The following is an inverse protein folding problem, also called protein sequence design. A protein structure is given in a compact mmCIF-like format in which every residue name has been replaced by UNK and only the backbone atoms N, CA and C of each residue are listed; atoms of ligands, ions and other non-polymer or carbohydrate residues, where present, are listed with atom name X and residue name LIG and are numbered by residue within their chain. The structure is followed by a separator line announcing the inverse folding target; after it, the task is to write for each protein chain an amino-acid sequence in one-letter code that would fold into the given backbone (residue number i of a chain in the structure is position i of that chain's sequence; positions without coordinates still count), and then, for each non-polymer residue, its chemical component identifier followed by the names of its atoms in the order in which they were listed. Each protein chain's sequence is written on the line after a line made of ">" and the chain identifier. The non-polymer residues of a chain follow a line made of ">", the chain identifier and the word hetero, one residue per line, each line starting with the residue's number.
data_IF_749442083696
#
_entry.id   IF_749442083696
#
_cell.length_a   1.000
_cell.length_b   1.000
_cell.length_c   1.000
_cell.angle_alpha   90.00
_cell.angle_beta   90.00
_cell.angle_gamma   90.00
#
_symmetry.space_group_name_H-M   'P 1'
#
loop_
_entity.id
_entity.type
_entity.pdbx_description
1 polymer ?
#
# COMPACT_ATOMS: atom_id res chain seq x y z
N UNK A 1 8.36 105.58 -6.06
CA UNK A 1 8.34 104.14 -5.69
C UNK A 1 8.91 103.35 -4.88
N UNK A 2 8.60 102.35 -4.50
CA UNK A 2 9.19 101.79 -3.06
C UNK A 2 8.82 100.80 -2.48
N UNK A 3 8.92 99.36 -2.82
CA UNK A 3 9.01 98.43 -1.35
C UNK A 3 7.60 98.15 -0.77
N UNK A 4 6.70 99.08 -1.12
CA UNK A 4 5.23 98.41 -0.07
C UNK A 4 4.31 97.85 -0.63
N UNK A 5 4.27 97.96 -2.38
CA UNK A 5 3.42 97.07 -3.68
C UNK A 5 3.88 95.39 -3.93
N UNK A 6 5.10 95.32 -3.83
CA UNK A 6 5.59 93.79 -4.32
C UNK A 6 5.23 92.97 -2.96
N UNK A 7 4.86 93.68 -1.84
CA UNK A 7 5.12 92.38 -0.93
C UNK A 7 3.17 91.54 -0.24
N UNK A 8 2.28 92.72 -1.58
CA UNK A 8 0.79 92.70 -1.79
C UNK A 8 0.68 91.60 -2.73
N UNK A 9 1.28 91.13 -3.47
CA UNK A 9 0.87 90.31 -4.67
C UNK A 9 1.67 88.80 -4.47
N UNK A 10 2.05 88.69 -3.53
CA UNK A 10 2.68 87.27 -2.50
C UNK A 10 1.74 86.55 -1.68
N UNK A 11 0.56 86.95 -1.16
CA UNK A 11 -0.15 86.87 -0.73
C UNK A 11 -1.78 86.26 -1.12
N UNK A 12 -2.10 85.88 -2.53
CA UNK A 12 -3.24 85.39 -2.90
C UNK A 12 -2.80 84.65 -3.75
N UNK A 13 -3.14 82.95 -2.94
CA UNK A 13 -3.14 81.55 -3.34
C UNK A 13 -2.08 80.58 -3.32
N UNK A 14 -2.35 79.93 -2.21
CA UNK A 14 -2.21 78.22 -2.27
C UNK A 14 -2.67 77.92 -0.65
N UNK A 15 -4.26 78.02 -0.32
CA UNK A 15 -4.73 77.65 0.69
C UNK A 15 -5.89 76.68 -0.40
N UNK A 16 -4.73 75.72 -0.90
CA UNK A 16 -5.59 74.50 -1.60
C UNK A 16 -5.44 73.23 -0.11
N UNK A 17 -6.54 73.24 0.80
CA UNK A 17 -7.11 72.50 1.84
C UNK A 17 -6.68 71.27 0.95
N UNK A 18 -5.70 70.25 1.08
CA UNK A 18 -5.13 68.65 1.05
C UNK A 18 -6.38 68.26 1.57
N UNK A 19 -7.95 68.52 1.10
CA UNK A 19 -9.03 67.48 1.02
C UNK A 19 -8.72 65.97 0.75
N UNK A 20 -8.29 65.24 1.82
CA UNK A 20 -7.84 64.07 2.07
C UNK A 20 -9.20 63.20 1.70
N UNK A 21 -8.97 63.18 0.12
CA UNK A 21 -10.16 62.43 -0.66
C UNK A 21 -10.51 61.06 0.33
N UNK A 22 -11.22 60.76 0.59
CA UNK A 22 -11.69 60.10 1.56
C UNK A 22 -12.15 58.91 0.06
N UNK A 23 -11.11 57.88 0.12
CA UNK A 23 -11.49 56.98 -1.17
C UNK A 23 -12.82 56.19 -0.61
N UNK A 24 -13.75 56.60 -0.91
CA UNK A 24 -15.07 55.88 -1.22
C UNK A 24 -14.79 54.63 -1.94
N UNK A 25 -15.46 53.43 -1.80
CA UNK A 25 -15.28 52.57 -2.65
C UNK A 25 -14.89 51.15 -2.50
N UNK A 26 -15.00 49.92 -2.66
CA UNK A 26 -14.47 48.60 -2.46
C UNK A 26 -12.56 48.88 -2.05
N UNK A 27 -12.22 49.74 -2.36
CA UNK A 27 -10.58 49.27 -2.34
C UNK A 27 -10.50 50.17 -0.70
N UNK A 28 -11.47 50.34 -0.64
CA UNK A 28 -11.25 50.50 1.46
C UNK A 28 -11.18 49.44 2.10
N UNK A 29 -11.48 48.27 1.44
CA UNK A 29 -11.59 46.90 2.05
C UNK A 29 -10.06 46.23 1.82
N UNK A 30 -9.60 46.52 0.53
CA UNK A 30 -8.10 46.28 0.26
C UNK A 30 -6.81 46.64 0.96
N UNK A 31 -6.85 47.35 1.74
CA UNK A 31 -5.90 47.98 2.45
C UNK A 31 -4.39 46.76 2.81
N UNK A 32 -3.44 46.94 2.20
CA UNK A 32 -2.49 45.88 3.29
C UNK A 32 -2.58 45.50 4.39
N UNK A 33 -2.83 46.53 5.49
CA UNK A 33 -3.23 46.25 6.79
C UNK A 33 -4.32 45.82 7.13
N UNK A 34 -5.55 45.87 6.01
CA UNK A 34 -6.65 45.02 6.18
C UNK A 34 -7.20 43.62 5.72
N UNK A 35 -5.59 43.27 4.45
CA UNK A 35 -5.54 42.08 3.53
C UNK A 35 -4.74 41.11 4.21
N UNK A 36 -3.73 41.99 5.53
CA UNK A 36 -2.68 41.37 6.05
C UNK A 36 -3.72 41.09 8.08
N UNK A 37 -4.68 41.97 8.12
CA UNK A 37 -5.30 41.78 9.38
C UNK A 37 -6.08 40.31 9.38
N UNK A 38 -7.00 40.32 7.97
CA UNK A 38 -7.69 39.11 7.39
C UNK A 38 -7.38 38.10 6.88
N UNK A 39 -5.46 37.88 6.94
CA UNK A 39 -4.89 36.90 6.79
C UNK A 39 -4.88 36.28 8.19
N UNK A 40 -4.21 36.96 9.40
CA UNK A 40 -4.05 36.20 10.32
C UNK A 40 -4.86 35.84 11.06
N UNK A 41 -6.35 36.80 10.44
CA UNK A 41 -7.45 36.41 11.75
C UNK A 41 -8.31 34.89 10.87
N UNK A 42 -7.94 34.47 9.65
CA UNK A 42 -7.95 33.79 9.19
C UNK A 42 -6.85 32.68 9.28
N UNK A 43 -5.89 32.28 9.85
CA UNK A 43 -4.74 32.10 10.45
C UNK A 43 -5.38 31.15 11.75
N UNK A 44 -5.78 33.05 12.71
CA UNK A 44 -6.32 32.28 13.94
C UNK A 44 -7.65 31.46 14.32
N UNK A 45 -8.40 31.67 13.25
CA UNK A 45 -9.44 30.72 12.73
C UNK A 45 -9.51 29.44 12.07
N UNK A 46 -8.12 29.18 11.72
CA UNK A 46 -7.55 27.83 11.57
C UNK A 46 -6.91 27.19 12.26
N UNK A 47 -6.20 27.87 13.65
CA UNK A 47 -5.66 27.26 14.44
C UNK A 47 -7.03 26.85 14.96
N UNK A 48 -8.01 28.03 15.89
CA UNK A 48 -8.80 27.23 16.95
C UNK A 48 -9.66 26.28 16.18
N UNK A 49 -9.95 26.01 14.85
CA UNK A 49 -10.89 25.07 14.39
C UNK A 49 -9.81 23.82 14.59
N UNK A 50 -8.53 24.07 14.06
CA UNK A 50 -7.63 23.01 14.43
C UNK A 50 -7.74 22.45 15.62
N UNK A 51 -7.65 23.38 16.59
CA UNK A 51 -7.48 23.05 18.24
C UNK A 51 -8.90 22.57 18.61
N UNK A 52 -9.95 22.46 18.07
CA UNK A 52 -11.45 21.73 18.75
C UNK A 52 -11.14 21.05 17.87
N UNK A 53 -10.86 20.28 16.70
CA UNK A 53 -10.71 19.05 15.86
C UNK A 53 -9.70 18.26 17.29
N UNK A 54 -8.34 18.44 17.27
CA UNK A 54 -7.62 17.92 18.50
C UNK A 54 -8.13 17.22 19.83
N UNK A 55 -9.17 18.27 20.72
CA UNK A 55 -9.89 18.43 21.83
C UNK A 55 -10.59 17.28 21.29
N UNK A 56 -11.57 17.14 20.13
CA UNK A 56 -12.47 16.35 19.89
C UNK A 56 -12.44 15.09 19.46
N UNK A 57 -10.85 14.66 18.73
CA UNK A 57 -10.50 13.44 18.10
C UNK A 57 -10.00 12.73 19.49
N UNK A 58 -10.51 11.40 19.97
CA UNK A 58 -9.87 10.59 21.05
C UNK A 58 -8.80 10.30 20.54
N UNK A 59 -8.00 9.94 21.62
CA UNK A 59 -6.59 8.59 21.46
C UNK A 59 -7.63 7.65 21.37
N UNK A 60 -7.56 6.63 20.50
CA UNK A 60 -7.52 5.43 20.13
C UNK A 60 -7.49 4.68 21.53
N UNK A 61 -8.03 3.74 22.11
CA UNK A 61 -7.80 3.17 23.27
C UNK A 61 -6.22 2.02 23.07
N UNK A 62 -5.40 1.88 23.71
CA UNK A 62 -4.14 0.75 23.04
C UNK A 62 -4.92 -0.04 22.76
N UNK A 63 -5.30 -0.20 21.59
CA UNK A 63 -5.13 -1.56 20.37
C UNK A 63 -3.54 -2.05 20.10
N UNK A 64 -2.91 -2.08 21.06
CA UNK A 64 -1.40 -1.88 20.70
C UNK A 64 -0.88 -3.34 20.20
N UNK A 65 -1.92 -4.24 20.66
CA UNK A 65 -2.03 -5.46 19.93
C UNK A 65 -3.57 -5.47 18.93
N UNK A 66 -3.42 -5.20 17.95
CA UNK A 66 -3.96 -6.04 17.35
C UNK A 66 -3.89 -7.16 16.91
N UNK A 67 -4.76 -7.77 17.71
CA UNK A 67 -4.28 -9.30 17.80
C UNK A 67 -4.87 -9.72 16.23
N UNK A 68 -3.67 -9.49 15.38
CA UNK A 68 -3.87 -10.54 13.63
C UNK A 68 -3.87 -11.56 14.00
N UNK A 69 -5.57 -12.09 14.20
CA UNK A 69 -5.76 -13.71 14.26
C UNK A 69 -5.74 -14.03 12.89
N UNK A 70 -5.22 -15.38 12.90
CA UNK A 70 -5.10 -16.49 11.43
C UNK A 70 -6.62 -16.53 10.63
N UNK A 71 -6.33 -15.92 9.52
CA UNK A 71 -7.75 -16.05 8.50
C UNK A 71 -7.87 -17.69 8.91
N UNK A 72 -9.43 -17.97 8.75
CA UNK A 72 -9.62 -19.40 8.59
C UNK A 72 -10.50 -19.21 7.16
N UNK A 73 -10.20 -20.68 6.30
CA UNK A 73 -10.55 -21.18 4.81
C UNK A 73 -11.76 -22.15 5.33
N UNK A 74 -12.72 -22.11 4.98
CA UNK A 74 -14.06 -23.26 5.42
C UNK A 74 -14.13 -23.37 3.48
N UNK A 75 -14.39 -25.18 3.58
CA UNK A 75 -15.20 -25.06 2.51
C UNK A 75 -16.84 -25.30 2.87
N UNK A 76 -17.52 -25.57 1.54
CA UNK A 76 -19.25 -25.08 1.95
C UNK A 76 -20.20 -26.03 2.96
N UNK A 77 -19.20 -26.91 3.60
CA UNK A 77 -19.62 -27.69 4.56
C UNK A 77 -19.00 -27.27 5.80
N UNK A 78 -18.44 -26.50 5.81
CA UNK A 78 -17.88 -25.84 7.41
C UNK A 78 -16.47 -26.45 7.54
N UNK A 79 -16.45 -27.38 7.03
CA UNK A 79 -14.96 -27.74 7.27
C UNK A 79 -14.03 -26.85 7.08
N UNK A 80 -12.67 -27.00 7.92
CA UNK A 80 -11.58 -25.71 7.84
C UNK A 80 -10.30 -26.65 6.81
N UNK A 81 -10.54 -25.49 5.50
CA UNK A 81 -9.95 -26.48 4.44
C UNK A 81 -7.93 -25.84 4.98
N UNK A 82 -7.93 -24.22 5.54
CA UNK A 82 -6.79 -24.07 5.71
C UNK A 82 -6.96 -22.68 6.69
N UNK A 83 -5.83 -22.16 7.37
CA UNK A 83 -5.32 -21.17 7.96
C UNK A 83 -4.34 -20.46 7.45
N UNK A 84 -4.43 -19.06 6.99
CA UNK A 84 -3.46 -18.31 6.58
C UNK A 84 -3.19 -17.09 7.87
N UNK A 85 -2.04 -16.35 7.80
CA UNK A 85 -1.37 -15.78 8.69
C UNK A 85 -0.51 -16.65 9.92
N UNK A 86 0.60 -16.12 10.63
CA UNK A 86 1.23 -16.09 11.29
C UNK A 86 0.93 -16.67 12.94
N UNK A 87 1.07 -17.95 13.19
CA UNK A 87 0.41 -17.88 14.74
C UNK A 87 1.58 -17.21 15.58
N UNK A 88 2.54 -16.89 15.11
CA UNK A 88 3.71 -16.22 15.94
C UNK A 88 4.15 -14.91 15.41
N UNK A 89 3.20 -13.64 15.68
CA UNK A 89 3.68 -12.37 15.15
C UNK A 89 4.04 -12.25 16.37
N UNK A 90 5.53 -12.58 16.62
CA UNK A 90 6.78 -12.39 17.94
C UNK A 90 7.00 -10.71 17.34
N UNK A 91 6.51 -9.90 18.41
CA UNK A 91 6.39 -8.40 18.94
C UNK A 91 8.27 -8.20 19.20
N UNK A 92 8.94 -7.89 18.43
CA UNK A 92 10.08 -7.64 18.71
C UNK A 92 10.70 -6.07 19.33
N UNK A 93 11.21 -6.01 20.40
CA UNK A 93 11.91 -4.37 21.16
C UNK A 93 12.82 -3.96 20.11
N UNK A 94 12.93 -2.92 19.43
CA UNK A 94 13.84 -2.22 18.69
C UNK A 94 15.25 -2.26 19.33
N UNK A 95 15.80 -2.77 20.43
CA UNK A 95 16.60 -3.68 21.13
C UNK A 95 17.20 -4.42 20.46
N UNK A 96 16.41 -5.39 19.28
CA UNK A 96 16.49 -6.43 19.21
C UNK A 96 17.06 -6.44 17.35
N UNK A 97 16.89 -5.04 17.06
CA UNK A 97 16.62 -4.74 15.31
C UNK A 97 17.81 -4.35 15.50
N UNK A 98 18.98 -4.51 14.62
CA UNK A 98 20.50 -3.97 14.48
C UNK A 98 20.05 -2.14 14.04
N UNK A 99 20.81 -1.67 14.93
CA UNK A 99 21.29 -0.49 14.26
C UNK A 99 20.78 0.32 13.18
N UNK A 100 21.91 0.02 12.02
CA UNK A 100 22.21 0.13 11.13
C UNK A 100 20.64 0.04 10.50
N UNK A 101 20.26 -1.20 10.52
CA UNK A 101 18.74 -1.64 9.67
C UNK A 101 17.64 -0.27 10.20
N UNK A 102 17.82 -0.27 11.97
CA UNK A 102 16.91 1.22 12.24
C UNK A 102 16.98 2.35 11.72
N UNK A 103 18.14 2.66 11.24
CA UNK A 103 18.49 3.88 10.54
C UNK A 103 18.08 4.02 8.85
N UNK A 104 18.20 2.41 8.39
CA UNK A 104 17.53 2.35 6.93
C UNK A 104 16.14 3.10 6.90
N UNK A 105 15.18 2.36 7.68
CA UNK A 105 13.83 2.90 7.86
C UNK A 105 13.94 4.21 7.93
N UNK A 106 14.35 4.65 8.86
CA UNK A 106 14.15 6.12 8.88
C UNK A 106 14.93 7.13 7.61
N UNK A 107 16.16 6.56 7.16
CA UNK A 107 16.94 7.27 5.95
C UNK A 107 16.03 7.33 4.85
N UNK A 108 15.46 6.16 5.00
CA UNK A 108 14.83 5.95 3.56
C UNK A 108 13.27 6.90 3.53
N UNK A 109 12.39 6.39 4.69
CA UNK A 109 10.53 7.28 4.80
C UNK A 109 10.71 8.13 5.24
N UNK A 110 11.62 8.72 6.75
CA UNK A 110 11.56 9.92 7.26
C UNK A 110 13.21 10.75 7.70
N UNK A 111 13.73 11.72 7.63
CA UNK A 111 14.96 11.89 7.62
C UNK A 111 14.82 12.84 8.62
N UNK A 112 13.76 13.34 9.16
CA UNK A 112 13.20 14.15 10.03
C UNK A 112 12.73 13.23 11.77
N UNK A 113 12.53 12.00 11.51
CA UNK A 113 12.15 11.45 12.22
C UNK A 113 12.12 11.79 13.68
N UNK A 114 13.80 11.84 14.39
CA UNK A 114 14.04 11.86 15.60
C UNK A 114 13.84 13.10 16.25
N UNK A 115 13.14 14.27 15.36
CA UNK A 115 13.16 16.12 15.17
C UNK A 115 11.81 16.04 15.32
N UNK A 116 11.16 15.39 14.59
CA UNK A 116 9.78 15.77 14.02
C UNK A 116 9.41 15.68 15.18
N UNK A 117 7.35 16.43 15.35
CA UNK A 117 6.24 15.57 16.35
C UNK A 117 5.68 15.20 15.65
N UNK A 118 6.05 13.97 15.48
CA UNK A 118 4.76 12.77 14.58
C UNK A 118 4.19 13.63 13.33
N UNK A 119 4.43 14.57 12.38
CA UNK A 119 4.21 15.10 11.46
C UNK A 119 4.93 16.60 10.87
N UNK A 120 6.11 15.88 9.67
CA UNK A 120 6.75 16.82 9.20
C UNK A 120 6.44 18.49 8.39
N UNK A 121 6.05 19.07 9.80
CA UNK A 121 5.34 20.28 9.02
C UNK A 121 6.04 21.12 8.18
N UNK A 122 7.58 21.00 8.73
CA UNK A 122 8.36 21.99 7.51
C UNK A 122 8.73 21.64 6.42
N UNK A 123 9.00 20.25 6.45
CA UNK A 123 9.13 19.46 4.88
C UNK A 123 7.87 19.32 4.46
N UNK A 124 6.50 19.49 4.92
CA UNK A 124 5.52 19.19 4.11
C UNK A 124 5.05 20.90 3.67
N UNK A 125 5.42 21.82 4.16
CA UNK A 125 4.99 23.33 3.83
C UNK A 125 5.90 23.75 2.88
N UNK A 126 7.64 22.86 3.05
CA UNK A 126 9.04 22.88 1.78
C UNK A 126 7.73 22.52 0.23
N UNK A 127 7.73 21.28 0.65
CA UNK A 127 7.35 20.17 -0.24
C UNK A 127 6.08 20.80 -1.37
N UNK A 128 4.59 21.48 -0.16
CA UNK A 128 3.74 22.55 -1.13
C UNK A 128 4.48 23.45 -2.12
N UNK A 129 5.38 23.88 -1.15
CA UNK A 129 5.93 25.31 -1.55
C UNK A 129 6.76 25.03 -3.61
N UNK A 130 7.33 23.45 -3.04
CA UNK A 130 8.54 23.38 -4.33
C UNK A 130 6.62 22.91 -5.41
N UNK A 131 5.87 22.36 -5.26
CA UNK A 131 4.68 21.53 -6.03
C UNK A 131 4.33 22.69 -6.48
N UNK A 132 3.77 23.84 -5.89
CA UNK A 132 3.43 25.05 -6.16
C UNK A 132 4.29 25.84 -7.56
N UNK A 133 5.41 25.95 -7.17
CA UNK A 133 6.88 26.34 -8.04
C UNK A 133 6.59 25.10 -9.19
N UNK A 134 6.27 24.03 -9.16
CA UNK A 134 6.07 22.94 -10.28
C UNK A 134 7.60 21.96 -10.33
N UNK A 135 8.21 21.92 -9.25
CA UNK A 135 9.41 21.45 -9.06
C UNK A 135 9.11 19.98 -8.40
N UNK A 136 8.08 19.45 -8.64
CA UNK A 136 7.25 17.89 -8.40
C UNK A 136 6.68 17.78 -6.83
N UNK A 137 5.80 16.21 -6.82
CA UNK A 137 5.46 16.21 -5.25
C UNK A 137 6.48 16.07 -4.52
N UNK A 138 6.88 16.60 -3.69
CA UNK A 138 7.99 15.86 -2.18
C UNK A 138 6.56 16.49 -0.76
N UNK A 139 5.56 15.16 -0.76
CA UNK A 139 4.86 14.88 0.58
C UNK A 139 4.81 13.42 0.96
N UNK A 140 5.76 13.08 1.71
CA UNK A 140 5.77 12.08 2.30
C UNK A 140 5.06 12.08 3.42
N UNK A 141 4.13 10.70 3.98
CA UNK A 141 3.75 10.83 5.74
C UNK A 141 4.89 10.57 6.60
N UNK A 142 5.20 10.79 7.06
CA UNK A 142 6.23 10.78 8.94
C UNK A 142 6.21 9.23 9.12
N UNK A 143 6.84 8.75 9.89
CA UNK A 143 6.95 7.25 10.09
C UNK A 143 5.70 7.07 11.53
N UNK A 144 5.32 8.12 12.21
CA UNK A 144 4.31 8.07 13.23
C UNK A 144 2.88 8.47 12.42
N UNK A 145 3.09 9.06 11.07
CA UNK A 145 1.71 8.87 10.68
C UNK A 145 1.54 7.40 10.10
N UNK A 146 2.65 6.80 9.62
CA UNK A 146 2.61 5.76 8.93
C UNK A 146 1.73 4.69 10.06
N UNK A 147 2.55 4.96 11.12
CA UNK A 147 2.37 3.97 12.17
C UNK A 147 0.61 4.14 12.73
N UNK A 148 0.35 5.17 12.95
CA UNK A 148 -1.38 5.65 13.19
C UNK A 148 -2.15 5.08 12.20
N UNK A 149 -1.40 5.15 10.62
CA UNK A 149 -2.26 4.69 9.64
C UNK A 149 -2.72 3.33 10.04
N UNK A 150 -1.40 2.55 9.89
CA UNK A 150 -1.40 1.09 10.34
C UNK A 150 -2.20 0.36 11.28
N UNK A 151 -2.40 1.03 12.42
CA UNK A 151 -2.88 0.93 13.93
C UNK A 151 -4.20 0.94 14.27
N UNK A 152 -4.40 2.60 13.39
CA UNK A 152 -5.74 3.05 14.30
C UNK A 152 -6.88 3.69 13.42
N UNK A 153 -6.64 3.92 12.02
CA UNK A 153 -7.51 4.05 10.63
C UNK A 153 -7.85 2.85 10.08
N UNK A 154 -9.13 3.20 9.51
CA UNK A 154 -9.49 2.24 8.72
C UNK A 154 -8.53 3.08 7.23
N UNK A 155 -8.63 2.17 5.97
CA UNK A 155 -7.69 2.69 5.06
C UNK A 155 -8.24 3.38 3.60
N UNK A 156 -9.69 3.74 4.66
CA UNK A 156 -10.65 5.15 3.58
C UNK A 156 -10.08 6.43 3.06
N UNK A 157 -9.15 6.90 2.00
CA UNK A 157 -8.50 7.95 1.80
C UNK A 157 -10.16 9.43 1.80
N UNK A 158 -10.45 9.66 2.62
CA UNK A 158 -11.25 11.06 2.64
C UNK A 158 -10.52 11.72 3.69
N UNK A 159 -11.22 13.06 3.13
CA UNK A 159 -10.00 14.39 4.03
C UNK A 159 -10.35 14.73 5.37
N UNK A 160 -11.36 14.02 5.33
CA UNK A 160 -11.57 13.55 7.59
C UNK A 160 -10.54 12.46 7.59
N UNK A 161 -10.39 11.62 7.00
CA UNK A 161 -9.41 10.71 7.87
C UNK A 161 -8.25 11.30 8.04
N UNK A 162 -7.76 11.98 7.02
CA UNK A 162 -6.58 12.31 7.31
C UNK A 162 -5.86 13.42 7.67
N UNK A 163 -7.05 14.46 8.34
CA UNK A 163 -7.16 15.20 9.02
C UNK A 163 -6.82 14.43 10.72
N UNK A 164 -7.66 13.75 10.85
CA UNK A 164 -7.91 12.69 12.06
C UNK A 164 -6.43 11.94 12.36
N UNK A 165 -5.77 11.28 10.96
CA UNK A 165 -4.34 10.92 11.12
C UNK A 165 -3.23 11.77 11.40
N UNK A 166 -3.29 13.18 11.00
CA UNK A 166 -2.68 14.53 11.87
C UNK A 166 -2.55 14.30 13.21
N UNK A 167 -3.38 14.59 13.49
CA UNK A 167 -4.09 14.73 15.09
C UNK A 167 -3.88 13.54 15.76
N UNK A 168 -3.71 12.09 15.35
CA UNK A 168 -3.19 11.10 16.21
C UNK A 168 -1.83 11.16 16.45
N UNK A 169 -1.13 11.50 15.05
CA UNK A 169 0.15 11.42 14.97
C UNK A 169 0.74 12.41 15.93
N UNK A 170 0.41 13.82 16.21
CA UNK A 170 0.59 14.66 17.03
C UNK A 170 0.34 13.96 18.70
N UNK A 171 -0.67 13.43 19.05
CA UNK A 171 -0.81 12.94 20.38
C UNK A 171 0.40 11.48 20.68
N UNK A 172 0.27 10.54 19.73
CA UNK A 172 1.08 9.67 19.69
C UNK A 172 2.32 9.99 19.77
N UNK A 173 2.78 10.70 19.64
CA UNK A 173 4.07 11.63 19.48
C UNK A 173 5.15 12.29 20.98
N UNK A 174 3.95 12.65 21.49
CA UNK A 174 3.58 13.28 22.60
C UNK A 174 4.01 11.83 23.96
N UNK A 175 3.12 10.95 23.49
CA UNK A 175 2.90 9.97 24.52
C UNK A 175 3.99 8.98 24.66
N UNK A 176 4.41 8.75 23.53
CA UNK A 176 5.56 6.97 23.11
C UNK A 176 6.69 8.14 22.59
N UNK A 177 7.82 7.52 23.01
CA UNK A 177 9.38 7.58 22.30
C UNK A 177 9.15 7.20 21.14
N UNK A 178 10.06 8.06 20.27
CA UNK A 178 10.59 7.54 19.11
C UNK A 178 10.99 6.02 18.81
N UNK A 179 11.88 5.45 20.12
CA UNK A 179 12.07 4.42 19.72
C UNK A 179 10.63 3.17 19.86
N UNK A 180 9.88 3.91 20.42
CA UNK A 180 8.60 2.81 20.68
C UNK A 180 7.43 2.98 19.48
N UNK A 181 7.52 4.48 18.67
CA UNK A 181 6.83 4.43 17.47
C UNK A 181 7.86 3.82 16.25
N UNK A 182 9.20 4.17 16.34
CA UNK A 182 10.01 3.21 15.45
C UNK A 182 9.56 1.63 15.47
N UNK A 183 9.80 1.10 16.67
CA UNK A 183 9.14 -0.33 16.95
C UNK A 183 7.86 -1.21 16.19
N UNK A 184 7.11 0.02 16.67
CA UNK A 184 5.31 -0.07 16.78
C UNK A 184 5.37 -0.23 15.06
N UNK A 185 5.78 0.98 14.51
CA UNK A 185 5.89 0.98 13.02
C UNK A 185 6.82 -0.47 12.39
N UNK A 186 7.75 -0.75 12.65
CA UNK A 186 8.07 -1.99 12.07
C UNK A 186 7.64 -3.12 12.61
N UNK A 187 7.19 -3.39 13.35
CA UNK A 187 5.81 -4.68 14.09
C UNK A 187 4.93 -4.35 13.55
N UNK A 188 3.99 -3.54 12.83
CA UNK A 188 2.66 -2.96 12.35
C UNK A 188 2.39 -3.16 10.83
N UNK A 189 4.17 -2.87 10.18
CA UNK A 189 4.20 -2.60 8.60
C UNK A 189 3.88 -4.05 8.00
N UNK A 190 3.33 -4.21 7.01
CA UNK A 190 3.45 -5.01 6.55
C UNK A 190 4.60 -5.34 5.40
N UNK A 191 5.10 -7.21 5.28
CA UNK A 191 5.94 -6.17 4.15
C UNK A 191 5.59 -7.42 2.87
N UNK A 192 5.15 -7.79 2.88
CA UNK A 192 4.61 -8.76 1.78
C UNK A 192 4.62 -9.79 2.10
N UNK A 193 4.33 -11.22 1.49
CA UNK A 193 4.27 -12.47 1.91
C UNK A 193 3.47 -13.06 2.77
N UNK A 194 2.58 -12.40 3.40
CA UNK A 194 1.84 -12.19 4.45
C UNK A 194 2.48 -12.06 6.03
N UNK A 195 3.83 -11.86 5.72
CA UNK A 195 4.44 -10.96 7.01
C UNK A 195 4.13 -9.81 7.52
N UNK A 196 3.51 -9.53 8.74
CA UNK A 196 3.34 -8.40 9.50
C UNK A 196 4.45 -8.63 10.25
N UNK A 197 5.50 -7.17 10.71
CA UNK A 197 6.31 -6.72 11.68
C UNK A 197 7.72 -7.27 11.03
N UNK A 198 8.65 -6.78 11.40
CA UNK A 198 9.87 -7.11 10.80
C UNK A 198 10.68 -8.23 11.40
N UNK A 199 10.21 -8.87 12.37
CA UNK A 199 10.82 -10.53 12.45
C UNK A 199 10.02 -11.59 11.77
N UNK A 200 9.02 -11.54 11.09
CA UNK A 200 8.14 -12.25 10.32
C UNK A 200 8.68 -12.18 9.05
N UNK A 201 9.28 -11.10 8.34
CA UNK A 201 9.71 -10.13 7.38
C UNK A 201 11.22 -11.07 7.15
N UNK A 202 11.76 -10.99 8.14
CA UNK A 202 12.91 -11.49 8.10
C UNK A 202 12.39 -13.00 8.18
N UNK A 203 12.22 -13.82 8.54
CA UNK A 203 11.55 -15.04 8.42
C UNK A 203 11.22 -15.35 6.83
N UNK A 204 10.47 -14.82 6.51
CA UNK A 204 9.66 -14.49 5.29
C UNK A 204 10.37 -14.24 4.00
N UNK A 205 11.67 -13.53 4.14
CA UNK A 205 12.08 -13.22 3.11
C UNK A 205 13.73 -13.38 2.86
N UNK A 206 14.48 -14.27 4.01
CA UNK A 206 16.03 -14.50 4.54
C UNK A 206 16.17 -15.64 5.51
N UNK A 207 14.86 -16.48 6.16
CA UNK A 207 14.55 -17.49 7.10
C UNK A 207 16.07 -16.94 8.36
N UNK A 208 15.78 -16.21 8.81
CA UNK A 208 16.95 -15.36 9.91
C UNK A 208 16.11 -15.28 10.64
N UNK A 209 16.35 -14.69 12.19
CA UNK A 209 15.87 -13.44 13.02
C UNK A 209 16.30 -12.03 12.80
N UNK A 210 15.99 -10.89 13.15
CA UNK A 210 15.85 -10.23 12.94
C UNK A 210 17.13 -9.31 13.07
N UNK A 211 17.83 -10.12 14.31
CA UNK A 211 18.85 -9.15 14.83
C UNK A 211 20.15 -10.15 14.26
N UNK A 212 20.19 -10.95 13.40
CA UNK A 212 20.93 -11.71 12.71
C UNK A 212 21.17 -11.30 11.00
N UNK A 213 20.13 -9.91 10.83
CA UNK A 213 19.77 -9.88 9.05
C UNK A 213 21.79 -8.59 9.24
N UNK A 214 21.99 -8.68 7.50
CA UNK A 214 22.81 -7.72 7.68
C UNK A 214 21.92 -6.75 7.08
N UNK A 215 23.05 -5.55 6.99
CA UNK A 215 22.35 -4.13 6.76
C UNK A 215 22.05 -4.11 5.14
N UNK A 216 22.55 -5.07 4.15
CA UNK A 216 21.81 -5.17 2.80
C UNK A 216 20.28 -5.53 3.22
N UNK A 217 20.09 -6.89 3.44
CA UNK A 217 19.18 -7.54 3.96
C UNK A 217 17.59 -6.34 4.50
N UNK A 218 18.53 -6.39 5.39
CA UNK A 218 17.10 -5.14 6.59
C UNK A 218 16.96 -4.05 5.60
N UNK A 219 18.04 -3.22 4.86
CA UNK A 219 17.62 -2.48 3.87
C UNK A 219 16.87 -3.05 3.04
N UNK A 220 16.71 -3.77 2.45
CA UNK A 220 15.77 -4.82 0.94
C UNK A 220 13.98 -4.42 1.69
N UNK A 221 14.28 -5.10 3.13
CA UNK A 221 12.84 -4.88 3.63
C UNK A 221 12.62 -3.69 4.21
N UNK A 222 13.01 -2.57 4.59
CA UNK A 222 12.84 -0.79 4.53
C UNK A 222 12.44 -0.17 2.63
N UNK A 223 13.03 -0.74 1.83
CA UNK A 223 12.51 -0.51 0.64
C UNK A 223 11.10 -0.84 0.07
N UNK A 224 10.92 -2.13 0.57
CA UNK A 224 9.67 -3.22 0.17
C UNK A 224 8.19 -2.48 0.52
N UNK A 225 8.37 -1.52 1.86
CA UNK A 225 7.24 -1.05 2.52
C UNK A 225 6.39 0.02 1.83
N UNK A 226 7.00 0.60 1.10
CA UNK A 226 5.74 2.02 -0.11
C UNK A 226 5.29 0.86 -0.77
N UNK A 227 5.59 -0.48 -1.73
CA UNK A 227 4.76 -1.18 -1.99
C UNK A 227 5.11 -2.93 -2.31
N UNK A 228 4.56 -3.55 -1.04
CA UNK A 228 5.72 -4.67 -0.85
C UNK A 228 5.29 -5.40 -1.85
N UNK A 229 3.88 -5.95 -1.82
CA UNK A 229 3.83 -6.77 -3.60
C UNK A 229 4.30 -6.66 -5.23
N UNK A 230 4.76 -4.98 -5.29
CA UNK A 230 5.13 -4.85 -6.42
C UNK A 230 6.75 -4.75 -6.66
N UNK A 231 7.25 -4.68 -5.10
CA UNK A 231 8.35 -5.15 -4.82
C UNK A 231 9.34 -6.03 -4.55
N UNK A 232 8.48 -7.17 -3.99
CA UNK A 232 8.76 -8.44 -3.78
C UNK A 232 9.95 -9.23 -5.08
N UNK A 233 11.07 -9.31 -4.79
CA UNK A 233 11.93 -9.89 -5.52
C UNK A 233 11.41 -10.48 -6.47
N UNK A 234 11.03 -11.64 -6.19
CA UNK A 234 10.07 -12.68 -6.65
C UNK A 234 9.35 -12.50 -7.90
N UNK A 235 8.03 -11.84 -7.21
CA UNK A 235 6.85 -11.48 -7.59
C UNK A 235 6.88 -10.47 -9.00
N UNK A 236 7.77 -9.29 -8.44
CA UNK A 236 7.94 -8.23 -9.40
C UNK A 236 8.75 -8.66 -10.89
N UNK A 237 7.74 -7.82 -11.67
CA UNK A 237 9.00 -7.79 -13.19
C UNK A 237 9.67 -6.92 -13.14
N UNK A 238 10.13 -6.44 -14.13
CA UNK A 238 12.16 -5.96 -14.04
C UNK A 238 10.97 -4.27 -14.11
N UNK A 239 10.24 -4.02 -14.15
CA UNK A 239 10.25 -2.70 -13.39
C UNK A 239 10.57 -2.68 -12.01
N UNK A 240 9.24 -3.36 -11.60
CA UNK A 240 9.23 -3.74 -10.13
C UNK A 240 10.84 -3.82 -9.61
N UNK A 241 11.50 -4.93 -9.94
CA UNK A 241 12.63 -5.32 -9.60
C UNK A 241 13.74 -3.56 -9.54
N UNK A 242 13.68 -2.85 -10.61
CA UNK A 242 14.56 -1.93 -10.80
C UNK A 242 14.11 -0.68 -10.01
N UNK A 243 12.97 -0.27 -9.74
CA UNK A 243 12.26 0.41 -8.50
C UNK A 243 12.58 0.07 -7.11
N UNK A 244 12.82 -1.28 -6.56
CA UNK A 244 13.01 -1.56 -4.74
C UNK A 244 14.69 -1.42 -5.25
N UNK A 245 15.43 -1.63 -5.85
CA UNK A 245 16.10 -1.75 -6.34
C UNK A 245 16.98 -0.27 -6.03
N UNK A 246 15.81 0.44 -6.93
CA UNK A 246 16.58 2.47 -6.85
C UNK A 246 16.17 2.82 -5.01
N UNK A 247 15.05 2.64 -4.64
CA UNK A 247 14.97 2.42 -2.86
C UNK A 247 15.94 2.02 -2.33
N UNK A 248 16.46 1.22 -2.60
CA UNK A 248 17.99 0.24 -1.52
C UNK A 248 19.01 1.28 -1.61
N UNK A 249 19.31 1.75 -2.93
CA UNK A 249 20.68 2.52 -3.09
C UNK A 249 20.34 3.52 -2.76
N UNK A 250 18.90 4.30 -2.68
CA UNK A 250 18.64 5.42 -1.99
C UNK A 250 18.62 5.80 -0.39
N UNK A 251 17.95 4.86 0.35
CA UNK A 251 18.19 4.75 1.42
C UNK A 251 19.53 4.55 2.12
N UNK A 252 20.42 3.84 1.86
CA UNK A 252 21.71 3.96 2.29
C UNK A 252 22.70 4.76 1.28
N UNK A 253 22.30 5.93 0.08
CA UNK A 253 22.83 7.12 -0.28
C UNK A 253 22.54 8.17 1.22
N UNK A 254 21.34 7.90 1.45
CA UNK A 254 20.68 8.74 2.35
C UNK A 254 21.49 8.61 4.17
N UNK A 255 21.34 7.77 4.16
CA UNK A 255 22.20 6.92 5.50
C UNK A 255 23.97 7.69 5.57
N UNK A 256 24.32 7.76 4.33
CA UNK A 256 25.49 8.62 3.78
C UNK A 256 25.15 9.97 3.90
N UNK A 257 24.59 10.45 3.28
CA UNK A 257 24.01 12.50 3.62
C UNK A 257 23.95 12.58 5.37
N UNK A 258 23.41 11.48 5.83
CA UNK A 258 22.95 11.73 7.64
C UNK A 258 24.00 11.35 8.07
N UNK A 259 25.15 11.34 7.59
CA UNK A 259 26.13 10.29 8.04
C UNK A 259 26.16 8.91 9.66
N UNK A 260 25.21 8.20 9.10
CA UNK A 260 25.35 6.92 9.64
C UNK A 260 26.12 5.88 9.14
N UNK A 261 26.33 5.96 7.28
CA UNK A 261 27.09 5.43 6.99
C UNK A 261 28.14 6.28 6.24
N UNK A 262 29.56 5.44 6.17
CA UNK A 262 30.56 6.20 5.42
C UNK A 262 30.52 5.92 4.48
N UNK A 263 30.89 6.73 3.18
CA UNK A 263 31.04 6.49 1.74
C UNK A 263 32.22 5.14 1.51
N UNK A 264 32.82 5.31 2.23
CA UNK A 264 33.50 4.06 1.93
C UNK A 264 33.24 2.67 2.23
N UNK A 265 31.90 2.41 3.21
CA UNK A 265 31.75 1.04 3.90
C UNK A 265 30.38 1.23 2.79
N UNK A 266 29.63 2.54 2.23
CA UNK A 266 28.68 2.10 1.39
C UNK A 266 28.81 1.80 -0.16
N UNK A 267 30.22 2.04 -0.41
CA UNK A 267 30.79 1.63 -1.91
C UNK A 267 31.18 -0.07 -1.58
N UNK A 268 31.05 -0.85 -0.84
CA UNK A 268 31.08 -2.04 -0.40
C UNK A 268 30.25 -2.96 -0.26
N UNK A 269 28.80 -2.75 -0.17
CA UNK A 269 27.63 -3.02 -0.19
C UNK A 269 26.53 -3.09 -1.57
N UNK A 270 26.72 -5.14 -1.82
CA UNK A 270 25.77 -5.05 -3.06
C UNK A 270 24.48 -5.35 -2.60
N UNK A 271 23.71 -4.91 -3.76
CA UNK A 271 22.16 -5.15 -3.81
C UNK A 271 22.37 -7.11 -3.73
N UNK A 272 21.65 -7.94 -2.81
CA UNK A 272 21.63 -9.03 -3.27
C UNK A 272 20.03 -9.78 -3.15
N UNK A 273 19.78 -10.38 -4.18
CA UNK A 273 17.96 -10.97 -3.96
C UNK A 273 18.09 -11.52 -2.95
N UNK A 274 16.75 -11.61 -2.20
CA UNK A 274 16.32 -12.15 -0.96
C UNK A 274 16.18 -13.57 -1.52
N UNK A 275 15.18 -14.49 -0.53
CA UNK A 275 15.38 -16.01 -0.48
C UNK A 275 13.83 -16.00 -1.55
N UNK A 276 13.75 -16.83 -1.97
CA UNK A 276 11.86 -17.37 -2.63
C UNK A 276 11.22 -17.24 -1.43
N UNK A 277 10.37 -17.02 -1.39
CA UNK A 277 8.95 -16.66 -0.73
C UNK A 277 8.96 -18.72 0.07
N UNK A 278 9.28 -18.72 1.47
CA UNK A 278 8.90 -20.07 1.89
C UNK A 278 7.16 -20.00 1.72
N UNK A 279 6.29 -21.21 1.39
CA UNK A 279 4.96 -21.10 1.39
C UNK A 279 4.83 -21.37 2.84
N UNK A 280 3.10 -20.97 3.26
CA UNK A 280 3.24 -20.75 4.67
C UNK A 280 2.38 -22.53 4.51
N UNK A 281 2.45 -22.85 5.78
CA UNK A 281 2.53 -24.68 6.27
C UNK A 281 0.76 -24.87 6.11
N UNK A 282 0.60 -25.68 5.36
CA UNK A 282 -0.79 -25.95 4.90
C UNK A 282 -1.36 -25.85 3.31
N UNK A 283 -0.90 -24.65 2.68
CA UNK A 283 -0.67 -24.76 1.27
C UNK A 283 -0.48 -26.00 -0.05
N UNK A 284 -0.27 -26.81 0.06
CA UNK A 284 -0.26 -27.80 -0.75
C UNK A 284 -0.82 -28.14 -1.42
N UNK A 285 -0.70 -28.54 -2.90
CA UNK A 285 -1.51 -29.05 -3.54
C UNK A 285 -2.34 -27.74 -4.42
N UNK A 286 -3.92 -28.56 -4.00
CA UNK A 286 -5.23 -28.09 -4.75
C UNK A 286 -5.45 -26.79 -3.70
N UNK A 287 -5.19 -27.10 -2.50
CA UNK A 287 -5.61 -26.02 -1.09
C UNK A 287 -4.61 -24.43 -1.14
N UNK A 288 -3.39 -24.33 -1.84
CA UNK A 288 -2.97 -23.10 -1.86
C UNK A 288 -3.78 -22.92 -3.15
N UNK A 289 -4.10 -23.60 -4.34
CA UNK A 289 -4.74 -22.61 -5.48
C UNK A 289 -6.41 -22.32 -4.65
N UNK A 290 -6.96 -22.66 -3.97
CA UNK A 290 -8.45 -22.42 -3.67
C UNK A 290 -8.22 -21.63 -2.78
N UNK A 291 -7.17 -20.91 -1.86
CA UNK A 291 -6.69 -20.19 -1.20
C UNK A 291 -6.11 -18.50 -1.89
N UNK A 292 -5.68 -19.17 -2.56
CA UNK A 292 -5.31 -18.14 -3.87
C UNK A 292 -6.47 -17.23 -4.61
N UNK A 293 -7.60 -18.53 -4.99
CA UNK A 293 -8.82 -17.67 -5.86
C UNK A 293 -9.53 -16.93 -4.87
N UNK A 294 -9.79 -17.57 -3.28
CA UNK A 294 -10.47 -17.26 -2.93
C UNK A 294 -9.92 -15.50 -2.35
N UNK A 295 -8.68 -15.30 -2.16
CA UNK A 295 -7.73 -14.22 -1.94
C UNK A 295 -8.16 -13.08 -3.44
N UNK A 296 -8.06 -13.15 -3.92
CA UNK A 296 -7.91 -12.93 -5.31
C UNK A 296 -9.28 -12.27 -5.48
N UNK A 297 -10.47 -13.29 -5.61
CA UNK A 297 -11.88 -12.82 -5.41
C UNK A 297 -12.53 -11.61 -4.56
N UNK A 298 -12.08 -11.97 -3.21
CA UNK A 298 -11.82 -11.35 -2.45
C UNK A 298 -11.30 -9.29 -2.92
N UNK A 299 -10.38 -9.67 -3.04
CA UNK A 299 -9.26 -8.63 -3.65
C UNK A 299 -9.87 -7.92 -5.24
N UNK A 300 -10.94 -8.60 -5.82
CA UNK A 300 -11.85 -7.92 -7.50
C UNK A 300 -13.23 -7.40 -6.80
N UNK A 301 -13.22 -7.74 -5.35
CA UNK A 301 -14.44 -7.41 -4.53
C UNK A 301 -14.46 -6.22 -3.96
N UNK A 302 -13.39 -5.90 -3.85
CA UNK A 302 -12.95 -3.99 -2.97
C UNK A 302 -12.03 -4.47 -1.85
N UNK A 303 -11.47 -5.71 -1.24
CA UNK A 303 -10.88 -5.79 -0.14
C UNK A 303 -9.90 -5.87 -0.08
N UNK A 304 -8.64 -4.71 0.62
CA UNK A 304 -7.45 -4.68 0.37
C UNK A 304 -6.54 -6.10 0.55
N UNK A 305 -5.30 -6.26 -0.36
CA UNK A 305 -4.80 -7.12 0.45
C UNK A 305 -4.34 -6.70 1.85
N UNK A 306 -4.00 -5.82 2.09
CA UNK A 306 -3.73 -5.52 4.28
C UNK A 306 -4.69 -5.48 4.91
N UNK A 307 -6.19 -5.53 4.16
CA UNK A 307 -7.30 -6.53 5.05
C UNK A 307 -7.24 -7.26 5.44
N UNK A 308 -6.97 -8.40 4.28
CA UNK A 308 -7.10 -9.30 4.82
C UNK A 308 -6.06 -9.77 5.55
N UNK A 309 -4.53 -10.03 5.05
CA UNK A 309 -3.33 -9.94 6.01
C UNK A 309 -3.64 -9.44 7.27
N UNK A 310 -4.09 -8.59 7.63
CA UNK A 310 -4.78 -8.09 9.04
C UNK A 310 -5.29 -9.23 10.00
N UNK A 311 -5.46 -10.57 9.01
CA UNK A 311 -6.27 -11.64 9.72
C UNK A 311 -7.61 -11.24 10.49
N UNK A 312 -8.23 -12.64 11.31
CA UNK A 312 -9.30 -12.79 11.90
C UNK A 312 -10.68 -13.06 10.64
N UNK A 313 -9.86 -13.07 9.50
CA UNK A 313 -11.27 -13.45 8.41
C UNK A 313 -11.60 -14.31 8.80
N UNK A 314 -12.99 -15.28 8.59
CA UNK A 314 -13.67 -16.97 8.32
C UNK A 314 -14.10 -16.26 7.10
N UNK A 315 -13.20 -17.10 6.21
CA UNK A 315 -13.75 -17.00 4.46
C UNK A 315 -14.03 -18.65 4.27
N UNK A 316 -15.66 -18.61 3.68
CA UNK A 316 -16.50 -19.91 3.34
C UNK A 316 -16.32 -20.00 1.76
N UNK A 317 -15.66 -20.71 1.27
CA UNK A 317 -15.74 -21.04 -0.33
C UNK A 317 -17.14 -21.62 -0.48
N UNK A 318 -17.67 -21.83 -1.45
CA UNK A 318 -18.35 -22.62 -2.44
C UNK A 318 -17.74 -24.01 -2.55
N UNK A 319 -16.69 -24.16 -2.45
CA UNK A 319 -16.41 -25.21 -2.67
C UNK A 319 -16.55 -26.79 -2.03
N UNK A 320 -17.60 -27.87 -2.82
CA UNK A 320 -18.18 -28.54 -2.03
C UNK A 320 -17.19 -29.75 -2.20
N UNK A 321 -16.21 -30.54 -0.71
CA UNK A 321 -15.49 -31.44 -0.93
C UNK A 321 -15.65 -32.60 -1.61
N UNK A 322 -16.81 -32.78 -1.93
CA UNK A 322 -17.15 -34.34 -3.16
C UNK A 322 -16.99 -34.31 -3.98
N UNK A 323 -16.84 -33.05 -4.78
CA UNK A 323 -17.11 -32.40 -6.30
C UNK A 323 -15.99 -32.04 -6.46
N UNK A 324 -14.85 -31.43 -5.34
CA UNK A 324 -13.78 -31.37 -5.59
C UNK A 324 -12.60 -32.31 -5.39
N UNK A 325 -12.86 -33.07 -4.81
CA UNK A 325 -12.17 -34.37 -4.84
C UNK A 325 -12.45 -35.28 -6.23
N UNK A 326 -13.53 -36.03 -6.93
CA UNK A 326 -14.15 -36.42 -7.74
C UNK A 326 -13.51 -35.17 -9.01
N UNK A 327 -13.68 -34.05 -8.90
CA UNK A 327 -12.61 -33.34 -10.21
C UNK A 327 -11.05 -33.78 -10.03
N UNK A 328 -10.19 -33.91 -8.69
CA UNK A 328 -9.42 -34.26 -8.64
C UNK A 328 -9.13 -35.53 -9.44
N UNK A 329 -9.68 -36.52 -8.76
CA UNK A 329 -10.00 -38.28 -9.19
C UNK A 329 -10.38 -38.35 -11.11
N UNK A 330 -11.00 -37.25 -11.34
CA UNK A 330 -11.20 -37.31 -12.93
C UNK A 330 -9.92 -36.67 -13.82
N UNK A 331 -9.42 -35.91 -13.20
CA UNK A 331 -8.12 -35.31 -13.76
C UNK A 331 -7.12 -36.14 -13.62
N UNK A 332 -7.07 -36.80 -12.48
CA UNK A 332 -5.97 -38.18 -11.79
C UNK A 332 -5.89 -38.93 -13.51
N UNK A 333 -7.54 -39.56 -13.35
CA UNK A 333 -7.48 -40.78 -14.27
C UNK A 333 -7.58 -40.48 -15.45
N UNK A 334 -7.97 -39.33 -16.14
CA UNK A 334 -8.04 -39.17 -17.70
C UNK A 334 -7.08 -38.28 -18.35
N UNK A 335 -6.11 -37.79 -17.39
CA UNK A 335 -4.85 -37.23 -17.77
C UNK A 335 -3.38 -37.26 -16.89
N UNK A 336 -2.93 -37.15 -15.36
CA UNK A 336 -1.93 -37.16 -15.21
C UNK A 336 -1.98 -38.65 -15.01
N UNK A 337 -2.37 -39.59 -14.78
CA UNK A 337 -1.93 -40.94 -14.26
C UNK A 337 -1.41 -41.74 -15.85
N UNK A 338 -1.61 -41.04 -17.21
CA UNK A 338 -1.33 -41.20 -18.47
C UNK A 338 0.16 -40.87 -19.04
N UNK A 339 0.68 -40.06 -18.34
CA UNK A 339 1.81 -39.14 -18.32
C UNK A 339 2.93 -39.78 -18.00
N UNK A 340 3.84 -39.88 -18.82
CA UNK A 340 4.94 -40.69 -18.58
C UNK A 340 6.54 -39.78 -19.05
N UNK A 341 6.65 -38.75 -18.38
CA UNK A 341 7.81 -38.01 -18.88
C UNK A 341 9.38 -39.08 -18.99
N UNK A 342 9.25 -39.81 -18.79
CA UNK A 342 10.50 -41.13 -18.73
C UNK A 342 10.88 -41.35 -20.46
N UNK A 343 9.06 -41.76 -20.89
CA UNK A 343 8.74 -42.03 -21.96
C UNK A 343 8.46 -41.24 -23.20
N UNK A 344 8.36 -40.13 -22.63
CA UNK A 344 7.80 -39.18 -23.48
C UNK A 344 7.83 -37.93 -23.09
N UNK A 345 8.96 -37.31 -23.43
CA UNK A 345 9.87 -35.79 -23.07
C UNK A 345 8.66 -34.60 -22.62
N UNK A 346 7.76 -34.56 -23.64
CA UNK A 346 6.21 -33.50 -23.60
C UNK A 346 5.41 -33.46 -22.28
N UNK A 347 5.32 -34.77 -22.15
CA UNK A 347 4.16 -35.09 -21.12
C UNK A 347 5.04 -34.66 -19.78
N UNK A 348 6.31 -34.17 -19.75
CA UNK A 348 6.92 -32.86 -18.28
C UNK A 348 5.92 -31.75 -18.98
N UNK A 349 6.12 -31.38 -19.66
CA UNK A 349 5.59 -29.83 -19.99
C UNK A 349 4.07 -29.76 -19.99
N UNK A 350 3.53 -30.84 -20.03
CA UNK A 350 1.81 -30.68 -19.79
C UNK A 350 1.60 -30.19 -18.72
N UNK A 351 0.26 -29.59 -18.28
CA UNK A 351 -0.21 -28.70 -17.37
C UNK A 351 -1.73 -28.99 -17.81
N UNK A 352 -2.79 -29.56 -16.20
CA UNK A 352 -4.05 -29.01 -16.35
C UNK A 352 -4.23 -28.19 -15.51
N UNK A 353 -5.51 -27.38 -15.82
CA UNK A 353 -6.28 -26.91 -15.48
C UNK A 353 -7.97 -27.06 -15.32
N UNK A 354 -8.61 -27.20 -14.67
CA UNK A 354 -10.03 -27.86 -14.28
C UNK A 354 -11.07 -26.86 -13.21
N UNK A 355 -12.22 -26.50 -13.81
CA UNK A 355 -13.17 -26.16 -12.50
C UNK A 355 -14.79 -26.62 -13.01
N UNK A 356 -15.09 -26.67 -11.79
CA UNK A 356 -16.90 -26.92 -11.89
C UNK A 356 -17.54 -25.91 -11.48
N UNK A 357 -18.33 -25.41 -12.10
CA UNK A 357 -19.03 -24.31 -11.70
C UNK A 357 -20.95 -24.53 -11.67
N UNK A 358 -21.42 -23.84 -11.01
CA UNK A 358 -22.99 -24.14 -10.80
C UNK A 358 -23.53 -23.49 -11.08
N UNK A 359 -23.97 -23.90 -12.99
CA UNK A 359 -25.21 -23.05 -13.68
C UNK A 359 -26.27 -21.93 -13.65
N UNK A 360 -26.80 -22.58 -12.23
CA UNK A 360 -27.53 -21.82 -11.96
C UNK A 360 -27.42 -20.23 -11.02
N UNK A 361 -26.07 -20.26 -10.30
CA UNK A 361 -25.70 -19.44 -9.44
C UNK A 361 -24.42 -19.15 -9.99
N UNK A 362 -23.61 -19.41 -10.61
CA UNK A 362 -21.99 -18.94 -10.98
C UNK A 362 -20.66 -19.56 -10.41
N UNK A 363 -21.53 -20.34 -9.58
CA UNK A 363 -20.61 -20.53 -8.34
C UNK A 363 -19.30 -21.78 -8.66
N UNK A 364 -18.30 -21.32 -8.28
CA UNK A 364 -16.93 -22.21 -8.49
C UNK A 364 -17.26 -23.12 -7.08
N UNK A 365 -17.77 -24.43 -7.70
CA UNK A 365 -17.87 -25.83 -6.53
C UNK A 365 -16.72 -26.53 -6.66
N UNK A 366 -15.74 -27.05 -7.28
CA UNK A 366 -14.60 -27.42 -7.81
C UNK A 366 -13.67 -26.78 -8.51
N UNK A 367 -12.24 -26.82 -7.79
CA UNK A 367 -11.39 -26.52 -9.04
C UNK A 367 -9.82 -27.19 -9.06
N UNK A 368 -9.22 -27.44 -10.08
CA UNK A 368 -7.89 -27.65 -10.07
C UNK A 368 -7.18 -26.66 -10.60
N UNK A 369 -6.44 -26.57 -9.65
CA UNK A 369 -5.08 -25.32 -10.88
C UNK A 369 -3.62 -25.87 -10.68
N UNK A 370 -3.56 -27.03 -11.10
CA UNK A 370 -2.20 -27.82 -11.53
C UNK A 370 -1.72 -28.78 -10.83
N UNK A 371 -0.37 -29.16 -10.67
CA UNK A 371 0.04 -30.30 -10.00
C UNK A 371 0.18 -30.60 -8.27
N UNK A 372 1.19 -28.79 -8.09
CA UNK A 372 0.72 -28.42 -6.42
C UNK A 372 1.37 -27.01 -6.78
N UNK A 373 0.07 -26.23 -5.74
CA UNK A 373 0.90 -25.00 -5.65
C UNK A 373 2.00 -24.28 -5.53
N UNK A 374 3.01 -25.65 -4.37
CA UNK A 374 4.45 -25.15 -3.96
C UNK A 374 5.11 -25.19 -5.21
N UNK A 375 4.47 -25.70 -6.27
CA UNK A 375 5.91 -26.29 -7.25
C UNK A 375 5.49 -25.09 -8.73
N UNK A 376 4.29 -24.34 -8.51
CA UNK A 376 3.69 -23.97 -9.67
C UNK A 376 2.50 -23.21 -8.94
N UNK A 377 2.71 -21.85 -8.92
CA UNK A 377 1.52 -21.45 -8.40
C UNK A 377 0.84 -20.45 -9.17
N UNK A 378 0.94 -20.14 -10.23
CA UNK A 378 0.00 -19.66 -11.40
C UNK A 378 -1.20 -21.04 -11.19
N UNK A 379 -2.63 -21.10 -11.42
CA UNK A 379 -3.60 -21.24 -11.40
C UNK A 379 -3.55 -21.82 -13.01
N UNK A 380 -3.96 -23.02 -13.14
CA UNK A 380 -3.88 -22.79 -15.00
C UNK A 380 -5.31 -22.93 -14.85
N UNK A 381 -6.45 -23.40 -13.72
CA UNK A 381 -7.68 -23.15 -13.75
C UNK A 381 -8.40 -21.60 -13.71
N UNK A 382 -7.25 -20.75 -13.35
CA UNK A 382 -7.66 -19.47 -13.49
C UNK A 382 -7.04 -18.63 -14.50
N UNK A 383 -6.16 -18.95 -15.07
CA UNK A 383 -5.37 -18.22 -15.80
C UNK A 383 -5.60 -17.86 -17.34
N UNK A 384 -5.72 -16.19 -17.62
CA UNK A 384 -6.42 -15.61 -18.51
C UNK A 384 -5.22 -15.45 -19.77
N UNK A 385 -4.53 -16.55 -20.00
CA UNK A 385 -3.70 -16.26 -21.16
C UNK A 385 -3.89 -17.04 -22.08
N UNK A 386 -4.40 -18.20 -21.80
CA UNK A 386 -4.91 -18.94 -22.63
C UNK A 386 -5.96 -18.96 -23.62
N UNK A 387 -5.74 -18.80 -24.78
CA UNK A 387 -6.51 -18.70 -26.24
C UNK A 387 -7.86 -20.04 -25.94
N UNK A 388 -9.13 -19.40 -26.03
CA UNK A 388 -10.50 -20.45 -26.00
C UNK A 388 -10.53 -21.27 -27.48
N UNK A 389 -9.69 -20.73 -28.55
CA UNK A 389 -9.69 -21.49 -29.92
C UNK A 389 -11.40 -22.07 -30.23
N UNK A 390 -11.68 -23.36 -30.39
CA UNK A 390 -13.05 -23.55 -30.86
C UNK A 390 -13.98 -23.32 -30.12
N UNK A 391 -13.30 -23.25 -28.44
CA UNK A 391 -14.34 -23.08 -27.34
C UNK A 391 -15.57 -22.83 -27.34
N UNK A 392 -15.02 -21.31 -28.27
CA UNK A 392 -15.80 -19.99 -27.81
C UNK A 392 -17.15 -19.99 -28.81
N UNK A 393 -16.93 -21.11 -29.86
CA UNK A 393 -17.96 -20.86 -31.26
C UNK A 393 -18.91 -20.81 -30.67
N UNK A 394 -19.72 -21.23 -29.30
CA UNK A 394 -21.31 -21.88 -28.61
C UNK A 394 -21.60 -20.15 -28.34
N UNK A 395 -20.10 -19.54 -27.51
CA UNK A 395 -20.95 -17.68 -27.20
C UNK A 395 -21.07 -17.22 -28.85
N UNK A 396 -20.29 -17.61 -29.98
CA UNK A 396 -20.45 -16.84 -30.97
C UNK A 396 -21.85 -17.09 -31.32
N UNK A 397 -21.99 -18.22 -32.00
CA UNK A 397 -23.47 -18.52 -32.12
C UNK A 397 -24.28 -17.90 -31.30
N UNK A 398 -24.66 -17.82 -29.94
CA UNK A 398 -25.12 -17.36 -28.99
C UNK A 398 -25.83 -15.87 -29.43
N UNK A 399 -24.65 -15.14 -29.85
CA UNK A 399 -24.55 -14.03 -29.94
C UNK A 399 -25.38 -13.66 -31.09
N UNK A 400 -25.09 -14.75 -32.30
CA UNK A 400 -26.08 -14.63 -33.63
C UNK A 400 -27.11 -14.69 -33.66
N UNK A 401 -27.51 -15.72 -32.75
CA UNK A 401 -29.32 -15.98 -32.42
C UNK A 401 -29.93 -14.52 -32.06
N UNK A 402 -28.94 -14.44 -30.81
CA UNK A 402 -29.64 -12.78 -30.45
C UNK A 402 -29.70 -11.49 -31.21
N UNK A 403 -28.89 -11.43 -32.32
CA UNK A 403 -28.99 -10.14 -33.04
C UNK A 403 -29.87 -10.90 -34.23
N UNK A 404 -30.16 -12.08 -34.30
CA UNK A 404 -31.47 -12.42 -35.54
C UNK A 404 -30.19 -12.10 -36.59
N UNK A 405 -29.10 -12.64 -36.74
CA UNK A 405 -28.29 -12.92 -37.48
C UNK A 405 -28.50 -13.82 -38.91
N UNK A 406 -28.29 -13.92 -40.15
CA UNK A 406 -28.18 -14.33 -41.23
C UNK A 406 -26.84 -14.94 -41.96
N UNK A 407 -26.92 -16.19 -42.15
CA UNK A 407 -26.03 -16.49 -42.99
C UNK A 407 -25.73 -16.02 -44.42
N UNK A 408 -24.48 -16.48 -45.34
CA UNK A 408 -24.11 -15.77 -46.33
C UNK A 408 -25.37 -16.12 -47.09
N UNK A 409 -26.01 -16.91 -47.28
CA UNK A 409 -27.45 -16.93 -48.26
C UNK A 409 -28.48 -16.66 -48.08
N UNK A 410 -28.62 -15.90 -46.76
CA UNK A 410 -29.38 -15.40 -46.47
C UNK A 410 -30.54 -16.15 -45.43
N UNK A 411 -30.52 -17.10 -44.69
CA UNK A 411 -31.09 -17.78 -43.65
C UNK A 411 -30.66 -17.49 -42.32
N UNK A 412 -31.86 -17.00 -41.91
CA UNK A 412 -31.72 -16.58 -40.39
C UNK A 412 -30.93 -17.86 -39.43
N UNK A 413 -29.90 -17.28 -38.19
CA UNK A 413 -29.46 -18.28 -38.15
C UNK A 413 -30.61 -18.47 -36.33
N UNK A 414 -31.06 -19.41 -36.80
CA UNK A 414 -32.29 -19.97 -35.62
C UNK A 414 -32.08 -20.94 -34.48
#
# INVERSE_FOLDING_TARGET
>A
MGRAEERRARQGGARRSKQKVKKKGIRRFFTWKKMLGTFFGLCLLAMGAFYVIYLMVPIPSDNVEAKLESNVYKLSNGQVLARTGDVNRETVGLDKVPVPIQHSFVALENKTFYDDKGVDFKGTTRGILKTLMGKGAQGGSTITQQYVKNNYLTQEQTVTRKLKEIVISLKVDQRYSKDEILAGYMNTSYYGRGAYGIQAAAQAYYGKDVSKLTLEEGTYLAALLQAPSQYDWQTAGPVGRNLVQGRWNKALDNMVDMKWLTPQDRAKLKFTPPNDAKVAPGMVGQTGYLVDAAKRELINNGVSDAVLARGGWTITLNIDPAKQKLLEDAVKAQLTSKLDPGKRKVDADLQAGAASVDPKTGSVVALYGGQDFLKHQLSNATNTTYQPASTFKPVILAAAFNQGAETQDGTQIT
#
